data_IF_914495947633
#
_entry.id   IF_914495947633
#
_cell.length_a   1.000
_cell.length_b   1.000
_cell.length_c   1.000
_cell.angle_alpha   90.00
_cell.angle_beta   90.00
_cell.angle_gamma   90.00
#
_symmetry.space_group_name_H-M   'P 1'
#
loop_
_entity.id
_entity.type
_entity.pdbx_description
1 polymer ?
#
# COMPACT_ATOMS: atom_id res chain seq x y z
N UNK A 1 -9.81 20.79 5.02
CA UNK A 1 -10.44 19.70 5.28
C UNK A 1 -8.91 18.53 5.24
N UNK A 2 -8.30 17.97 6.44
CA UNK A 2 -7.42 16.90 6.14
C UNK A 2 -5.56 18.02 5.93
N UNK A 3 -5.85 18.70 6.15
CA UNK A 3 -4.43 19.59 5.64
C UNK A 3 -2.90 18.87 6.75
N UNK A 4 -3.29 19.19 7.76
CA UNK A 4 -2.81 18.03 9.39
C UNK A 4 -2.43 16.88 9.31
N UNK A 5 -3.27 15.64 8.60
CA UNK A 5 -3.71 14.28 8.62
C UNK A 5 -2.48 13.95 7.33
N UNK A 6 -2.49 14.36 6.22
CA UNK A 6 -1.90 13.37 4.88
C UNK A 6 -0.94 14.87 4.52
N UNK A 7 0.59 14.44 4.46
CA UNK A 7 1.63 15.16 4.29
C UNK A 7 1.61 14.55 2.38
N UNK A 8 2.46 15.67 2.11
CA UNK A 8 3.20 15.58 0.64
C UNK A 8 4.06 14.66 0.80
N UNK A 9 4.70 13.78 -0.55
CA UNK A 9 5.56 13.09 -0.39
C UNK A 9 6.87 13.52 -0.05
N UNK A 10 7.59 14.81 -0.04
CA UNK A 10 8.74 15.20 0.59
C UNK A 10 8.60 15.43 2.15
N UNK A 11 7.49 15.99 2.32
CA UNK A 11 7.34 16.64 3.71
C UNK A 11 7.35 15.37 4.68
N UNK A 12 6.23 14.17 4.29
CA UNK A 12 6.18 12.82 5.05
C UNK A 12 7.95 12.52 4.98
N UNK A 13 8.26 12.03 3.90
CA UNK A 13 9.34 11.40 3.89
C UNK A 13 10.46 11.92 5.01
N UNK A 14 10.62 13.25 4.64
CA UNK A 14 11.84 14.39 5.61
C UNK A 14 11.41 13.98 7.21
N UNK A 15 9.73 14.01 7.36
CA UNK A 15 9.55 13.99 8.93
C UNK A 15 9.35 11.92 9.85
N UNK A 16 8.98 11.22 8.09
CA UNK A 16 9.53 9.76 9.07
C UNK A 16 10.76 9.27 9.17
N UNK A 17 12.28 10.03 8.49
CA UNK A 17 13.27 9.74 8.47
C UNK A 17 13.84 10.69 9.63
N UNK A 18 13.11 11.73 10.24
CA UNK A 18 13.44 12.71 11.78
C UNK A 18 13.21 11.41 12.84
N UNK A 19 12.16 11.18 12.58
CA UNK A 19 11.31 10.31 13.85
C UNK A 19 11.98 8.58 14.01
N UNK A 20 12.52 8.37 12.75
CA UNK A 20 12.85 7.29 12.82
C UNK A 20 14.54 7.08 13.45
N UNK A 21 15.18 8.26 13.16
CA UNK A 21 16.27 8.60 13.39
C UNK A 21 16.50 8.88 15.63
N UNK A 22 15.56 9.46 16.05
CA UNK A 22 15.14 9.62 17.43
C UNK A 22 14.49 8.82 18.37
N UNK A 23 13.43 7.38 17.49
CA UNK A 23 12.91 6.71 18.50
C UNK A 23 13.50 5.44 18.36
N UNK A 24 13.09 4.79 19.24
CA UNK A 24 13.54 2.99 19.10
C UNK A 24 12.74 2.47 18.68
N UNK A 25 11.28 2.82 18.25
CA UNK A 25 10.17 2.33 17.93
C UNK A 25 10.30 2.63 16.53
N UNK A 26 9.42 1.49 15.23
CA UNK A 26 9.60 1.88 13.60
C UNK A 26 8.73 3.42 13.41
N UNK A 27 9.07 4.00 12.85
CA UNK A 27 7.34 4.31 11.67
C UNK A 27 7.41 3.78 10.75
N UNK A 28 5.77 3.88 10.70
CA UNK A 28 5.12 3.50 9.57
C UNK A 28 4.99 4.67 8.20
N UNK A 29 5.43 4.47 7.54
CA UNK A 29 5.37 5.22 6.07
C UNK A 29 4.24 5.16 5.22
N UNK A 30 3.07 5.29 5.37
CA UNK A 30 2.27 4.96 4.79
C UNK A 30 1.45 5.66 3.60
N UNK A 31 1.72 5.13 2.24
CA UNK A 31 1.51 5.55 0.69
C UNK A 31 -0.05 5.18 0.62
N UNK A 32 -0.52 6.46 0.97
CA UNK A 32 -2.28 6.54 1.15
C UNK A 32 -3.12 6.04 -0.42
N UNK A 33 -1.90 6.53 -1.46
CA UNK A 33 -2.69 6.87 -2.77
C UNK A 33 -2.49 5.29 -3.99
N UNK A 34 -2.08 4.55 -3.36
CA UNK A 34 -2.09 3.27 -4.05
C UNK A 34 -2.71 1.87 -2.92
N UNK A 35 -3.02 1.15 -3.64
CA UNK A 35 -4.17 -0.22 -3.02
C UNK A 35 -3.58 -1.69 -3.88
N UNK A 36 -3.00 -1.17 -4.88
CA UNK A 36 -2.83 -2.50 -5.89
C UNK A 36 -1.02 -2.95 -5.40
N UNK A 37 -0.85 -2.00 -4.42
CA UNK A 37 1.03 -2.40 -3.72
C UNK A 37 1.88 -2.47 -4.56
N UNK A 38 1.89 -1.80 -5.78
CA UNK A 38 2.88 -1.38 -6.81
C UNK A 38 3.34 -0.21 -6.90
N UNK A 39 2.86 0.62 -6.39
CA UNK A 39 3.61 2.26 -7.12
C UNK A 39 4.99 2.12 -5.87
N UNK A 40 5.58 2.88 -6.19
CA UNK A 40 7.26 3.18 -5.94
C UNK A 40 7.64 4.24 -5.49
N UNK A 41 6.47 5.27 -5.63
CA UNK A 41 7.06 6.88 -5.06
C UNK A 41 7.70 7.17 -3.56
N UNK A 42 7.11 6.22 -3.21
CA UNK A 42 8.07 6.76 -1.71
C UNK A 42 9.93 5.29 -1.56
N UNK A 43 9.32 4.09 -2.54
CA UNK A 43 9.95 3.37 -2.68
C UNK A 43 11.32 3.61 -3.39
N UNK A 44 11.46 4.64 -4.26
CA UNK A 44 12.39 4.98 -4.81
C UNK A 44 13.15 5.74 -3.98
N UNK A 45 12.78 6.74 -3.19
CA UNK A 45 13.42 7.88 -2.29
C UNK A 45 14.09 7.32 -1.38
N UNK A 46 13.60 5.78 -0.44
CA UNK A 46 13.99 5.09 0.46
C UNK A 46 15.71 4.47 -0.01
N UNK A 47 15.16 3.96 -1.32
CA UNK A 47 16.04 3.17 -1.63
C UNK A 47 17.45 4.66 -1.69
N UNK A 48 17.38 5.28 -2.27
CA UNK A 48 17.75 6.59 -2.61
C UNK A 48 18.68 6.91 -1.50
N UNK A 49 17.86 7.32 -0.50
CA UNK A 49 18.00 7.96 0.93
C UNK A 49 18.43 7.68 1.81
N UNK A 50 17.72 6.55 2.19
CA UNK A 50 17.60 5.61 3.60
C UNK A 50 18.59 5.16 4.18
N UNK A 51 19.48 5.47 3.47
CA UNK A 51 21.35 4.88 3.57
C UNK A 51 21.58 5.15 5.86
N UNK A 52 21.76 4.35 6.65
CA UNK A 52 21.92 4.13 7.25
C UNK A 52 20.49 3.59 8.38
N UNK A 53 19.67 3.80 8.01
CA UNK A 53 17.94 2.68 8.32
C UNK A 53 17.74 1.37 7.88
N UNK A 54 17.32 0.68 8.51
CA UNK A 54 16.89 -0.49 8.22
C UNK A 54 15.31 -0.06 7.55
N UNK A 55 15.08 -0.49 6.33
CA UNK A 55 13.87 0.21 5.79
C UNK A 55 13.44 -1.54 5.28
N UNK A 56 11.88 -1.78 5.48
CA UNK A 56 11.39 -2.36 4.92
C UNK A 56 9.91 -2.17 4.02
N UNK A 57 9.92 -2.65 3.05
CA UNK A 57 8.58 -2.55 2.00
C UNK A 57 8.02 -3.89 1.80
N UNK A 58 7.17 -3.83 2.53
CA UNK A 58 6.34 -5.52 2.49
C UNK A 58 5.70 -5.39 0.92
N UNK A 59 4.99 -6.53 0.75
CA UNK A 59 4.42 -6.74 -0.52
C UNK A 59 4.02 -6.26 -1.57
N UNK A 60 5.25 -5.78 -2.23
CA UNK A 60 5.15 -5.25 -3.68
C UNK A 60 5.13 -6.58 -4.92
N UNK A 61 3.69 -5.59 -5.22
CA UNK A 61 3.27 -6.31 -6.48
C UNK A 61 4.36 -6.47 -7.68
N UNK A 62 4.76 -7.28 -7.68
CA UNK A 62 5.36 -7.18 -8.93
C UNK A 62 5.64 -9.12 -9.46
N UNK A 63 4.67 -9.14 -10.11
CA UNK A 63 4.94 -10.84 -10.87
C UNK A 63 6.26 -11.27 -11.87
N UNK A 64 6.99 -10.38 -12.62
CA UNK A 64 7.50 -10.48 -13.06
C UNK A 64 8.90 -10.39 -12.11
N UNK A 65 9.28 -9.75 -10.94
CA UNK A 65 10.84 -9.43 -10.63
C UNK A 65 10.42 -10.92 -9.61
N UNK A 66 9.18 -11.22 -8.91
CA UNK A 66 9.34 -12.52 -8.30
C UNK A 66 9.72 -13.38 -9.06
N UNK A 67 9.30 -13.74 -10.36
CA UNK A 67 9.63 -15.22 -11.05
C UNK A 67 10.85 -14.78 -11.18
N UNK A 68 11.68 -13.79 -11.77
CA UNK A 68 13.27 -13.53 -12.13
C UNK A 68 14.10 -13.89 -10.86
N UNK A 69 13.54 -13.56 -9.36
CA UNK A 69 14.19 -13.97 -8.23
C UNK A 69 14.29 -15.39 -8.29
N UNK A 70 12.76 -16.02 -7.92
CA UNK A 70 13.18 -17.11 -7.77
C UNK A 70 13.69 -18.42 -8.85
N UNK A 71 14.03 -18.13 -10.56
CA UNK A 71 14.47 -18.76 -11.19
C UNK A 71 16.33 -18.21 -11.06
N UNK A 72 16.51 -17.24 -10.52
CA UNK A 72 17.86 -17.11 -9.75
C UNK A 72 18.15 -17.84 -8.45
N UNK A 73 17.19 -18.20 -7.52
CA UNK A 73 17.47 -18.38 -6.25
C UNK A 73 18.39 -17.42 -5.26
N UNK A 74 18.15 -18.20 -3.90
CA UNK A 74 18.72 -17.37 -2.75
C UNK A 74 20.18 -16.90 -3.20
N UNK A 75 20.94 -16.03 -2.59
CA UNK A 75 22.13 -15.39 -2.50
C UNK A 75 22.52 -15.24 -3.88
N UNK A 76 21.51 -15.25 -4.97
CA UNK A 76 22.10 -14.48 -6.75
C UNK A 76 21.68 -12.86 -6.43
N UNK A 77 22.33 -12.20 -7.13
CA UNK A 77 22.22 -10.53 -7.17
C UNK A 77 21.98 -10.56 -8.61
N UNK A 78 20.98 -9.44 -8.39
CA UNK A 78 19.93 -9.18 -10.02
C UNK A 78 19.99 -8.04 -9.98
N UNK A 79 20.58 -7.13 -11.29
CA UNK A 79 19.50 -5.78 -11.69
C UNK A 79 18.20 -6.21 -11.72
N UNK A 80 17.14 -5.59 -10.99
CA UNK A 80 16.03 -5.42 -10.99
C UNK A 80 15.23 -3.76 -11.37
N UNK A 81 14.15 -4.28 -12.14
CA UNK A 81 13.13 -3.05 -12.32
C UNK A 81 11.83 -3.00 -11.14
N UNK A 82 11.94 -2.79 -10.57
CA UNK A 82 10.62 -2.61 -9.11
C UNK A 82 9.50 -2.40 -9.61
N UNK A 83 8.74 -2.84 -9.47
CA UNK A 83 7.38 -2.25 -8.91
C UNK A 83 6.93 -1.23 -10.55
N UNK A 84 5.86 -0.44 -10.13
CA UNK A 84 5.15 0.80 -10.93
C UNK A 84 4.73 0.49 -12.33
N UNK A 85 4.43 -0.81 -12.66
CA UNK A 85 3.92 -1.84 -13.70
C UNK A 85 2.26 -1.77 -13.77
N UNK A 86 1.40 -1.06 -12.97
CA UNK A 86 0.31 -1.06 -13.12
C UNK A 86 -0.54 0.09 -13.45
N UNK A 87 0.68 0.97 -13.83
CA UNK A 87 0.09 2.54 -14.92
C UNK A 87 0.81 3.40 -14.57
N UNK A 88 0.64 4.23 -15.59
CA UNK A 88 1.58 5.37 -15.36
C UNK A 88 1.76 6.06 -14.39
N UNK A 89 1.05 6.08 -13.21
CA UNK A 89 0.71 6.86 -12.25
C UNK A 89 1.16 6.44 -11.23
N UNK A 90 1.87 5.23 -10.73
CA UNK A 90 2.71 4.63 -10.10
C UNK A 90 4.33 4.38 -9.72
N UNK A 91 4.09 5.89 -10.33
CA UNK A 91 5.82 6.49 -10.03
C UNK A 91 6.72 5.56 -10.99
N UNK A 92 5.95 4.68 -11.40
CA UNK A 92 7.85 3.82 -12.48
C UNK A 92 8.04 2.52 -11.97
N UNK A 93 8.96 1.88 -12.65
CA UNK A 93 9.82 1.17 -12.01
C UNK A 93 11.40 1.57 -11.52
N UNK A 94 11.68 0.87 -10.32
CA UNK A 94 12.78 1.27 -9.69
C UNK A 94 13.69 0.46 -10.05
N UNK A 95 14.98 1.00 -10.92
CA UNK A 95 16.37 0.17 -11.53
C UNK A 95 17.09 0.20 -9.96
N UNK A 96 17.44 -1.05 -9.62
CA UNK A 96 18.43 -1.10 -8.78
C UNK A 96 19.30 -2.53 -9.34
N UNK A 97 19.97 -2.80 -8.41
CA UNK A 97 20.97 -4.04 -7.68
C UNK A 97 20.60 -4.66 -6.44
N UNK A 98 19.70 -5.91 -6.55
CA UNK A 98 19.07 -6.64 -6.16
C UNK A 98 20.07 -7.88 -5.32
N UNK A 99 19.88 -8.39 -4.14
CA UNK A 99 20.24 -9.33 -3.59
C UNK A 99 19.10 -10.13 -3.27
N UNK A 100 19.11 -11.72 -3.61
CA UNK A 100 17.94 -12.48 -3.64
C UNK A 100 18.39 -13.31 -2.10
N UNK A 101 17.32 -12.63 -0.61
CA UNK A 101 17.54 -13.31 0.62
C UNK A 101 16.88 -14.16 0.54
N UNK A 102 15.73 -14.18 0.20
CA UNK A 102 14.82 -15.71 0.04
C UNK A 102 13.87 -15.63 -1.44
N UNK A 103 14.02 -16.68 -2.02
CA UNK A 103 13.03 -17.14 -3.13
C UNK A 103 12.05 -18.54 -3.05
N UNK A 104 10.86 -17.86 -3.34
CA UNK A 104 9.92 -19.18 -3.81
C UNK A 104 8.52 -19.15 -4.09
N UNK A 105 7.75 -19.96 -3.80
CA UNK A 105 6.29 -19.92 -3.59
C UNK A 105 6.07 -19.88 -1.81
N UNK A 106 5.19 -18.94 -1.67
CA UNK A 106 5.00 -18.61 0.00
C UNK A 106 3.48 -18.65 -0.35
N UNK A 107 2.65 -19.67 0.82
CA UNK A 107 1.52 -19.97 1.41
C UNK A 107 1.82 -20.17 2.36
N UNK A 108 0.78 -19.18 3.22
CA UNK A 108 0.47 -19.28 4.83
C UNK A 108 -0.85 -19.32 5.62
N UNK A 109 -1.21 -19.52 6.75
CA UNK A 109 -1.98 -18.93 7.44
C UNK A 109 -2.24 -17.35 8.17
N UNK A 110 -3.07 -16.91 7.75
CA UNK A 110 -3.17 -15.56 8.20
C UNK A 110 -3.34 -15.88 9.99
N UNK A 111 -2.39 -14.64 10.61
CA UNK A 111 -2.58 -15.12 12.18
C UNK A 111 -3.14 -13.50 12.78
N UNK A 112 -3.17 -12.23 12.34
CA UNK A 112 -3.81 -11.03 12.49
C UNK A 112 -4.95 -10.97 12.48
N UNK A 113 -6.04 -9.93 13.26
CA UNK A 113 -7.54 -10.22 13.71
C UNK A 113 -8.30 -9.94 12.53
N UNK A 114 -8.10 -9.84 11.06
CA UNK A 114 -8.88 -9.79 10.06
C UNK A 114 -8.79 -10.74 9.18
N UNK A 115 -7.44 -11.55 9.67
CA UNK A 115 -7.41 -12.78 8.47
C UNK A 115 -7.08 -13.97 9.14
N UNK A 116 -7.32 -13.98 10.41
CA UNK A 116 -7.38 -15.40 11.54
C UNK A 116 -7.89 -16.72 10.85
N UNK A 117 -6.63 -17.54 10.40
CA UNK A 117 -7.27 -18.90 10.08
C UNK A 117 -7.71 -18.79 8.67
N UNK A 118 -7.26 -17.42 7.37
CA UNK A 118 -7.24 -17.57 6.43
C UNK A 118 -6.05 -18.02 5.45
N UNK A 119 -6.10 -18.88 4.56
CA UNK A 119 -5.09 -19.52 3.53
C UNK A 119 -5.04 -18.28 2.75
N UNK A 120 -3.33 -17.85 3.01
CA UNK A 120 -2.92 -16.78 1.87
C UNK A 120 -2.31 -17.15 1.05
N UNK A 121 -1.64 -17.14 -0.03
CA UNK A 121 -0.86 -18.04 -1.50
C UNK A 121 -0.44 -16.53 -1.89
N UNK A 122 0.84 -16.35 -2.24
CA UNK A 122 1.14 -15.01 -2.61
C UNK A 122 1.89 -15.80 -3.89
N UNK A 123 2.33 -16.93 -4.71
CA UNK A 123 2.48 -17.21 -5.04
C UNK A 123 4.22 -17.43 -5.50
N UNK A 124 4.73 -17.13 -6.58
CA UNK A 124 6.27 -16.82 -6.19
C UNK A 124 6.16 -16.17 -5.95
N UNK A 125 7.10 -15.47 -4.81
CA UNK A 125 7.56 -14.46 -4.18
C UNK A 125 9.23 -14.66 -3.53
N UNK A 126 9.70 -13.56 -3.44
CA UNK A 126 11.04 -13.27 -2.54
C UNK A 126 11.29 -12.07 -2.07
N UNK A 127 11.91 -12.15 -1.19
CA UNK A 127 12.40 -10.96 -0.47
C UNK A 127 14.23 -10.36 -0.87
N UNK A 128 13.97 -9.35 -1.64
CA UNK A 128 15.35 -8.69 -1.72
C UNK A 128 15.74 -7.60 -0.96
N UNK A 129 17.11 -7.28 -0.88
CA UNK A 129 17.54 -6.53 -0.40
C UNK A 129 18.57 -5.30 -1.60
N UNK A 130 18.17 -4.17 -1.81
CA UNK A 130 18.53 -3.00 -1.97
C UNK A 130 19.12 -1.73 -1.07
N UNK A 131 20.65 -2.32 -1.04
CA UNK A 131 21.17 -1.28 0.06
C UNK A 131 20.81 -1.84 1.50
N UNK A 132 20.45 -0.44 1.83
CA UNK A 132 19.69 -0.76 3.39
C UNK A 132 17.84 -0.78 3.54
N UNK A 133 17.37 -1.10 2.12
CA UNK A 133 16.00 -1.50 1.92
C UNK A 133 15.68 -3.00 1.36
N UNK A 134 15.16 -3.79 2.57
CA UNK A 134 14.41 -4.78 2.20
C UNK A 134 13.05 -5.15 1.65
N UNK A 135 12.92 -5.68 0.36
CA UNK A 135 11.78 -5.36 -0.03
C UNK A 135 11.40 -6.98 -0.23
N UNK A 136 9.92 -7.05 -0.11
CA UNK A 136 9.24 -8.58 0.25
C UNK A 136 8.23 -8.50 -1.64
N UNK A 137 9.03 -9.06 -2.59
CA UNK A 137 7.50 -8.91 -3.67
C UNK A 137 7.23 -10.03 -3.71
N UNK A 138 5.52 -9.93 -4.49
CA UNK A 138 4.82 -11.10 -4.41
C UNK A 138 4.28 -11.40 -6.24
N UNK A 139 3.81 -12.06 -6.16
CA UNK A 139 3.00 -12.33 -7.77
C UNK A 139 1.45 -12.23 -7.71
N UNK A 140 1.14 -12.80 -6.44
CA UNK A 140 -0.37 -12.90 -6.41
C UNK A 140 -0.66 -11.58 -5.28
N UNK A 141 -1.47 -10.15 -5.59
CA UNK A 141 -1.45 -8.70 -5.15
C UNK A 141 -2.12 -9.27 -3.71
N UNK A 142 -2.39 -8.77 -2.83
CA UNK A 142 -2.75 -9.35 -1.29
C UNK A 142 -2.20 -7.90 -0.25
N UNK A 143 -3.16 -7.35 0.34
CA UNK A 143 -3.24 -6.27 1.09
C UNK A 143 -1.95 -6.69 2.18
N UNK A 144 -1.15 -5.24 2.66
CA UNK A 144 0.02 -5.78 3.94
C UNK A 144 -0.94 -4.94 5.23
N UNK A 145 -1.84 -6.04 5.80
CA UNK A 145 -2.85 -5.19 6.57
C UNK A 145 -2.70 -5.84 8.09
N UNK A 146 -1.44 -6.78 8.43
CA UNK A 146 -1.28 -7.57 9.80
C UNK A 146 0.19 -7.46 9.72
N UNK A 147 0.75 -8.12 11.12
CA UNK A 147 2.36 -8.45 10.56
C UNK A 147 2.82 -9.77 9.97
N UNK A 148 2.46 -10.43 9.61
CA UNK A 148 2.46 -11.20 8.62
C UNK A 148 3.29 -11.05 7.26
N UNK A 149 3.15 -10.13 6.89
CA UNK A 149 3.80 -9.46 5.79
C UNK A 149 4.91 -9.20 6.06
N UNK A 150 5.65 -9.12 6.79
CA UNK A 150 6.67 -9.21 7.87
C UNK A 150 7.22 -10.50 8.05
N UNK A 151 6.58 -11.26 9.13
CA UNK A 151 6.98 -12.41 9.88
C UNK A 151 6.98 -13.52 9.04
N UNK A 152 6.30 -13.74 7.99
CA UNK A 152 6.43 -15.05 7.11
C UNK A 152 7.78 -14.78 6.01
N UNK A 153 8.33 -13.35 6.29
CA UNK A 153 9.54 -13.42 5.35
C UNK A 153 10.72 -13.02 6.30
N UNK A 154 10.60 -13.73 7.26
CA UNK A 154 11.72 -13.59 8.68
C UNK A 154 12.25 -11.79 9.53
N UNK A 155 11.69 -11.41 8.49
CA UNK A 155 11.48 -9.67 9.23
C UNK A 155 10.76 -9.31 10.33
N UNK A 156 11.57 -9.26 11.81
CA UNK A 156 10.90 -8.21 12.69
C UNK A 156 10.40 -7.09 12.04
N UNK A 157 9.37 -6.71 12.86
CA UNK A 157 8.79 -5.37 12.63
C UNK A 157 9.60 -4.32 13.67
N UNK A 158 9.84 -4.90 15.07
CA UNK A 158 10.70 -3.82 15.57
C UNK A 158 12.05 -3.90 15.10
N UNK A 159 13.00 -4.56 14.60
CA UNK A 159 13.95 -3.92 14.08
C UNK A 159 13.93 -3.11 12.87
N UNK A 160 13.24 -2.78 12.85
CA UNK A 160 12.83 -1.83 11.51
C UNK A 160 13.04 -0.39 11.74
N UNK A 161 13.98 1.00 11.31
CA UNK A 161 13.23 1.76 11.52
C UNK A 161 12.25 2.49 10.70
N UNK A 162 11.92 1.91 9.73
CA UNK A 162 11.02 2.44 8.69
C UNK A 162 10.30 1.66 8.08
N UNK A 163 8.92 1.09 8.03
CA UNK A 163 8.17 0.35 6.94
C UNK A 163 7.17 1.06 6.38
N UNK A 164 7.86 1.10 5.08
CA UNK A 164 6.77 1.60 4.09
C UNK A 164 5.55 0.35 3.97
N UNK A 165 4.38 0.73 4.53
CA UNK A 165 3.07 0.04 3.78
C UNK A 165 2.10 0.92 2.99
N UNK A 166 1.13 0.24 2.09
CA UNK A 166 0.03 0.59 1.08
C UNK A 166 -0.85 0.22 2.05
N UNK A 167 -1.80 1.01 2.11
CA UNK A 167 -3.41 0.95 2.72
C UNK A 167 -4.04 2.26 3.11
N UNK A 168 -5.32 2.23 3.90
CA UNK A 168 -6.22 3.19 3.98
C UNK A 168 -6.40 3.02 5.62
N UNK A 169 -7.19 1.93 5.93
CA UNK A 169 -7.24 2.14 7.23
C UNK A 169 -7.38 1.31 8.07
N UNK A 170 -7.50 -0.15 7.15
CA UNK A 170 -7.26 -1.71 8.54
C UNK A 170 -6.13 -1.80 9.45
N UNK A 171 -4.86 -1.63 8.69
CA UNK A 171 -3.64 -1.74 9.30
C UNK A 171 -3.10 -0.87 10.56
N UNK A 172 -4.37 0.23 10.99
CA UNK A 172 -4.36 0.72 12.17
C UNK A 172 -4.72 0.13 13.39
N UNK A 173 -5.30 -1.30 13.38
CA UNK A 173 -5.64 -1.87 14.59
C UNK A 173 -4.46 -2.32 15.22
N UNK A 174 -2.97 -2.83 14.00
CA UNK A 174 -2.06 -3.72 14.32
C UNK A 174 -0.88 -2.44 14.56
N UNK A 175 -0.72 -1.84 13.91
CA UNK A 175 0.74 -0.72 13.81
C UNK A 175 0.54 0.36 14.68
N UNK A 176 -1.09 1.10 14.91
CA UNK A 176 -1.02 1.76 15.94
C UNK A 176 -0.08 2.02 17.28
N UNK A 177 -0.74 0.56 17.64
CA UNK A 177 -0.13 0.33 19.29
C UNK A 177 1.57 0.02 19.32
N UNK A 178 2.21 -0.09 18.42
CA UNK A 178 3.29 -0.94 17.72
C UNK A 178 4.47 0.28 17.38
N UNK A 179 4.05 1.44 16.31
CA UNK A 179 4.68 2.08 15.58
C UNK A 179 5.02 3.74 16.80
N UNK A 180 5.62 4.49 16.12
CA UNK A 180 6.56 5.83 16.73
C UNK A 180 5.15 6.42 16.43
N UNK A 181 5.37 6.58 15.14
CA UNK A 181 4.31 7.23 14.49
C UNK A 181 3.91 6.49 13.59
N UNK A 182 2.96 7.22 12.90
CA UNK A 182 2.35 6.54 11.26
C UNK A 182 2.39 8.03 10.62
N UNK A 183 2.97 8.06 9.23
CA UNK A 183 3.12 9.20 8.57
C UNK A 183 2.63 8.67 7.50
N UNK A 184 1.55 9.67 7.33
CA UNK A 184 0.75 9.24 5.67
C UNK A 184 0.87 10.46 4.70
N UNK A 185 1.26 10.03 3.50
CA UNK A 185 1.78 10.37 2.44
C UNK A 185 0.78 10.29 1.38
N UNK A 186 0.40 11.30 0.80
CA UNK A 186 -0.34 11.33 -0.75
C UNK A 186 0.77 11.24 -1.97
N UNK A 187 0.17 10.18 -2.86
CA UNK A 187 1.30 10.30 -3.98
C UNK A 187 0.12 10.00 -5.34
N UNK A 188 1.04 10.38 -6.55
CA UNK A 188 -0.13 10.70 -7.57
C UNK A 188 -0.86 9.87 -8.00
N UNK A 189 -1.17 8.76 -7.39
CA UNK A 189 -1.69 7.69 -7.51
C UNK A 189 -3.57 7.52 -8.21
N UNK A 190 -4.20 6.34 -8.43
CA UNK A 190 -5.34 6.69 -8.42
C UNK A 190 -6.15 6.50 -7.48
N UNK A 191 -5.71 6.00 -5.97
CA UNK A 191 -6.36 6.11 -4.83
C UNK A 191 -6.04 7.17 -4.57
N UNK A 192 -5.94 8.48 -4.28
CA UNK A 192 -5.41 9.86 -4.13
C UNK A 192 -6.72 10.23 -2.91
N UNK A 193 -6.13 11.08 -1.97
CA UNK A 193 -6.83 11.89 -0.72
C UNK A 193 -8.07 12.78 -1.99
N UNK A 194 -7.16 13.41 -2.36
CA UNK A 194 -7.27 15.00 -3.19
C UNK A 194 -7.73 13.71 -4.24
N UNK A 195 -9.44 14.00 -4.32
CA UNK A 195 -10.07 13.66 -5.49
C UNK A 195 -9.83 14.20 -7.05
N UNK A 196 -9.76 15.64 -6.28
CA UNK A 196 -9.71 16.70 -7.34
C UNK A 196 -8.07 16.67 -8.82
N UNK A 197 -7.46 15.71 -8.03
CA UNK A 197 -6.69 15.33 -9.38
C UNK A 197 -6.85 14.00 -10.21
N UNK A 198 -8.01 13.30 -10.14
CA UNK A 198 -8.73 12.63 -10.90
C UNK A 198 -9.39 12.97 -12.18
N UNK A 199 -8.73 12.25 -13.37
CA UNK A 199 -9.42 13.11 -14.58
C UNK A 199 -11.05 12.47 -14.86
N UNK A 200 -11.81 12.41 -14.06
CA UNK A 200 -13.44 12.57 -14.27
C UNK A 200 -13.76 13.42 -15.28
N UNK A 201 -14.07 12.28 -16.13
CA UNK A 201 -15.21 12.44 -17.59
C UNK A 201 -16.55 13.15 -17.34
N UNK A 202 -17.14 12.19 -16.62
CA UNK A 202 -18.79 12.18 -16.30
C UNK A 202 -18.99 12.36 -15.17
N UNK A 203 -18.37 13.11 -13.94
CA UNK A 203 -18.92 13.93 -12.65
C UNK A 203 -20.01 14.76 -12.90
N UNK A 204 -21.35 14.35 -12.01
CA UNK A 204 -22.30 15.39 -11.98
C UNK A 204 -21.52 17.03 -11.80
N UNK A 205 -21.77 18.01 -12.13
CA UNK A 205 -22.05 19.02 -11.64
C UNK A 205 -22.79 19.76 -10.27
N UNK A 206 -21.94 20.51 -9.51
CA UNK A 206 -22.41 20.38 -8.05
C UNK A 206 -21.92 19.23 -7.38
N UNK A 207 -21.23 18.47 -7.76
CA UNK A 207 -20.09 17.21 -6.86
C UNK A 207 -19.60 17.66 -5.80
N UNK A 208 -19.22 17.80 -4.37
CA UNK A 208 -18.20 18.14 -3.99
C UNK A 208 -16.89 17.03 -3.30
N UNK A 209 -15.81 17.16 -3.94
CA UNK A 209 -15.06 18.36 -4.20
C UNK A 209 -14.51 18.76 -5.28
N UNK A 210 -14.93 18.21 -6.41
CA UNK A 210 -14.87 18.41 -7.83
C UNK A 210 -15.41 20.19 -8.18
N UNK A 211 -16.26 20.18 -7.85
CA UNK A 211 -17.35 21.60 -7.66
C UNK A 211 -17.06 22.16 -6.05
N UNK A 212 -16.32 23.26 -5.71
CA UNK A 212 -16.23 23.67 -4.54
C UNK A 212 -17.30 24.80 -4.25
N UNK A 213 -18.50 25.05 -5.27
CA UNK A 213 -19.58 26.22 -4.94
C UNK A 213 -20.78 25.19 -4.95
N UNK A 214 -20.33 23.81 -5.05
CA UNK A 214 -21.62 22.58 -4.44
C UNK A 214 -22.38 23.05 -3.38
N UNK A 215 -23.59 23.87 -3.18
CA UNK A 215 -24.02 23.41 -2.06
C UNK A 215 -24.87 22.15 -2.07
N UNK A 216 -25.25 21.32 -0.70
CA UNK A 216 -26.20 20.48 -0.56
C UNK A 216 -27.94 20.89 -1.02
N UNK A 217 -28.15 20.43 -2.09
CA UNK A 217 -29.52 20.58 -2.16
C UNK A 217 -30.31 19.21 -2.00
N UNK A 218 -30.92 18.96 -0.49
CA UNK A 218 -31.28 18.28 0.10
C UNK A 218 -32.36 17.57 -0.49
N UNK A 219 -32.12 16.84 -1.50
CA UNK A 219 -33.73 15.90 -2.46
C UNK A 219 -33.84 14.86 -1.73
N UNK A 220 -35.12 14.90 -1.07
CA UNK A 220 -35.48 13.60 -0.65
C UNK A 220 -36.57 12.57 -1.65
N UNK A 221 -35.72 11.60 -1.21
CA UNK A 221 -36.30 10.55 -2.54
C UNK A 221 -37.57 9.62 -1.63
N UNK A 222 -38.53 9.73 -1.61
CA UNK A 222 -39.56 8.76 -1.37
C UNK A 222 -39.56 7.11 -1.87
N UNK A 223 -39.23 6.10 -1.21
CA UNK A 223 -39.36 4.76 -2.13
C UNK A 223 -41.09 4.51 -1.83
N UNK A 224 -41.25 4.38 -2.19
CA UNK A 224 -42.56 3.68 -2.24
C UNK A 224 -42.47 1.84 -2.22
N UNK A 225 -42.88 1.80 -1.01
CA UNK A 225 -42.90 0.48 -0.81
C UNK A 225 -44.16 -0.32 -1.46
N UNK A 226 -44.46 -0.50 -2.59
CA UNK A 226 -45.50 -1.08 -2.91
C UNK A 226 -46.07 -2.48 -3.02
N UNK A 227 -46.18 -2.75 -2.18
CA UNK A 227 -47.10 -4.47 -2.30
C UNK A 227 -47.40 -4.69 -3.75
N UNK A 228 -46.92 -5.74 -4.09
CA UNK A 228 -47.60 -6.13 -5.35
C UNK A 228 -48.83 -6.78 -5.13
N UNK A 229 -49.87 -6.28 -5.81
CA UNK A 229 -51.44 -6.62 -5.52
C UNK A 229 -51.11 -7.79 -6.33
N UNK A 230 -51.55 -9.25 -6.58
CA UNK A 230 -52.18 -10.03 -7.69
C UNK A 230 -53.53 -9.27 -8.29
N UNK A 231 -52.83 -9.16 -9.32
CA UNK A 231 -54.53 -8.99 -10.50
C UNK A 231 -55.48 -9.99 -10.20
N UNK A 232 -56.45 -9.62 -9.73
CA UNK A 232 -57.72 -9.95 -9.65
C UNK A 232 -58.86 -9.15 -10.86
N UNK A 233 -58.95 -10.15 -11.50
CA UNK A 233 -59.95 -9.30 -12.91
C UNK A 233 -60.37 -10.75 -13.52
N UNK A 234 -61.44 -11.58 -13.00
CA UNK A 234 -62.30 -12.28 -14.10
C UNK A 234 -62.83 -11.32 -14.41
N UNK A 235 -63.12 -11.61 -16.29
CA UNK A 235 -64.55 -11.62 -17.18
C UNK A 235 -63.61 -12.17 -18.49
#
# INVERSE_FOLDING_TARGET
MHEDLIDDLEAGLARAKQIARREARPVVLLEHADRFNDSTWALQRLVAEAEGLAVHCPYLWDPQTAAAAVAAGAGARLTVALGGKSSARAGGSVAAEAEVLWAGDKVFTGSGPMRKGRRIDLGPSALLRLGSVTVSVISVCTSAIDLDPLEQFGVDFAAQDIVLLRSKTHFRAVYEPLAAAIVIVDTPDWGTADLTQLPYRHARSGIFPLDRRAEWQGTTFACETGKLKAGQGDH
#
